data_IF_177193218491
#
_entry.id   IF_177193218491
#
_cell.length_a   1.000
_cell.length_b   1.000
_cell.length_c   1.000
_cell.angle_alpha   90.00
_cell.angle_beta   90.00
_cell.angle_gamma   90.00
#
_symmetry.space_group_name_H-M   'P 1'
#
loop_
_entity.id
_entity.type
_entity.pdbx_description
1 polymer ?
#
# COMPACT_ATOMS: atom_id res chain seq x y z
N UNK A 1 13.05 1.04 10.90
CA UNK A 1 12.61 1.07 11.99
C UNK A 1 13.86 -0.37 12.31
N UNK A 2 14.43 -0.28 13.58
CA UNK A 2 15.76 -1.38 14.13
C UNK A 2 14.99 -2.30 15.04
N UNK A 3 15.34 -3.43 15.69
CA UNK A 3 15.12 -4.33 16.16
C UNK A 3 15.85 -3.35 17.62
N UNK A 4 15.05 -3.19 18.96
CA UNK A 4 15.57 -2.77 20.02
C UNK A 4 16.73 -3.81 20.41
N UNK A 5 17.64 -3.44 21.73
CA UNK A 5 18.58 -4.09 22.34
C UNK A 5 18.31 -5.39 22.57
N UNK A 6 17.37 -5.69 23.20
CA UNK A 6 16.60 -6.45 23.31
C UNK A 6 16.23 -7.89 21.94
N UNK A 7 16.40 -7.37 20.98
CA UNK A 7 15.75 -7.91 20.02
C UNK A 7 14.65 -8.65 19.93
N UNK A 8 14.22 -8.04 20.71
CA UNK A 8 12.39 -8.39 20.79
C UNK A 8 11.27 -7.64 19.83
N UNK A 9 11.46 -6.28 19.96
CA UNK A 9 10.86 -5.62 19.43
C UNK A 9 11.19 -4.55 18.26
N UNK A 10 10.53 -4.00 17.44
CA UNK A 10 11.09 -2.68 16.44
C UNK A 10 10.87 -1.12 16.95
N UNK A 11 11.84 -0.21 17.18
CA UNK A 11 11.47 0.96 17.30
C UNK A 11 12.05 1.68 16.04
N UNK A 12 10.99 2.67 15.92
CA UNK A 12 11.60 3.73 15.03
C UNK A 12 12.90 4.62 15.25
N UNK A 13 14.10 4.33 14.42
CA UNK A 13 15.24 4.78 14.62
C UNK A 13 15.35 6.78 13.99
N UNK A 14 14.56 6.60 12.53
CA UNK A 14 14.60 7.48 11.97
C UNK A 14 13.23 7.80 11.03
N UNK A 15 12.32 8.82 11.48
CA UNK A 15 11.26 9.31 10.93
C UNK A 15 11.19 10.83 11.00
N UNK A 16 12.02 11.94 10.80
CA UNK A 16 11.80 13.23 10.67
C UNK A 16 10.32 14.07 10.66
N UNK A 17 9.55 13.20 9.54
CA UNK A 17 8.51 14.12 9.02
C UNK A 17 7.22 13.48 10.28
N UNK A 18 7.40 12.20 11.02
CA UNK A 18 6.31 11.74 11.36
C UNK A 18 6.01 12.30 12.63
N UNK A 19 4.66 12.41 13.10
CA UNK A 19 4.23 13.11 14.47
C UNK A 19 5.12 12.26 15.77
N UNK A 20 5.28 12.63 16.63
CA UNK A 20 6.04 11.93 18.30
C UNK A 20 4.79 11.10 18.63
N UNK A 21 3.52 11.55 18.65
CA UNK A 21 2.60 10.52 19.53
C UNK A 21 2.04 9.27 18.10
N UNK A 22 2.49 9.36 16.82
CA UNK A 22 2.51 8.27 15.55
C UNK A 22 3.68 7.46 16.08
N UNK A 23 4.74 7.81 16.54
CA UNK A 23 6.37 7.68 16.87
C UNK A 23 6.33 6.41 17.43
N UNK A 24 6.02 6.96 19.20
CA UNK A 24 5.60 6.82 20.31
C UNK A 24 4.50 5.15 19.64
N UNK A 25 3.63 5.06 19.08
CA UNK A 25 2.49 4.25 18.64
C UNK A 25 3.00 3.12 18.29
N UNK A 26 4.13 3.51 17.21
CA UNK A 26 4.78 2.55 16.63
C UNK A 26 6.42 1.69 17.10
N UNK A 27 6.54 2.47 18.37
CA UNK A 27 7.73 1.74 19.01
C UNK A 27 6.91 0.50 19.64
N UNK A 28 7.87 -0.58 19.57
CA UNK A 28 7.36 -1.63 20.18
C UNK A 28 6.76 -2.88 19.76
N UNK A 29 6.43 -2.41 18.13
CA UNK A 29 5.90 -3.57 17.11
C UNK A 29 6.04 -4.51 17.27
N UNK A 30 5.96 -6.03 17.40
CA UNK A 30 6.85 -7.08 17.22
C UNK A 30 6.57 -7.96 15.80
N UNK A 31 7.49 -7.57 14.95
CA UNK A 31 7.54 -8.75 13.41
C UNK A 31 6.89 -9.84 13.99
N UNK A 32 6.06 -10.82 13.00
CA UNK A 32 5.38 -12.17 12.93
C UNK A 32 5.60 -12.75 12.15
N UNK A 33 5.06 -14.28 11.89
CA UNK A 33 4.75 -14.76 10.71
C UNK A 33 3.58 -14.40 10.09
N UNK A 34 2.79 -14.01 10.49
CA UNK A 34 1.52 -13.56 10.02
C UNK A 34 1.22 -12.09 9.47
N UNK A 35 2.20 -11.52 9.72
CA UNK A 35 2.33 -9.96 8.81
C UNK A 35 2.67 -10.43 7.41
N UNK A 36 2.71 -8.82 6.79
CA UNK A 36 3.11 -8.84 5.32
C UNK A 36 4.63 -8.93 5.54
N UNK A 37 4.72 -9.13 3.80
CA UNK A 37 6.17 -9.22 3.29
C UNK A 37 7.51 -8.62 4.57
N UNK A 38 7.41 -7.49 4.61
CA UNK A 38 8.53 -6.46 4.96
C UNK A 38 8.91 -6.83 6.33
N UNK A 39 7.22 -7.29 6.92
CA UNK A 39 7.62 -7.88 8.40
C UNK A 39 8.29 -9.15 8.36
N UNK A 40 7.89 -9.91 7.95
CA UNK A 40 8.35 -11.44 7.63
C UNK A 40 9.36 -11.37 7.24
N UNK A 41 10.22 -10.47 6.30
CA UNK A 41 11.72 -10.47 6.29
C UNK A 41 12.09 -10.08 7.49
N UNK A 42 12.06 -9.07 8.51
CA UNK A 42 12.55 -9.02 9.80
C UNK A 42 12.01 -10.13 10.55
N UNK A 43 11.17 -11.00 10.44
CA UNK A 43 10.85 -11.64 11.41
C UNK A 43 11.79 -13.01 11.46
N UNK A 44 11.90 -13.60 9.96
CA UNK A 44 12.75 -14.59 9.48
C UNK A 44 14.32 -14.15 9.37
N UNK A 45 14.92 -12.93 9.60
CA UNK A 45 16.09 -12.60 9.44
C UNK A 45 16.66 -13.04 7.52
N UNK A 46 15.85 -13.12 6.76
CA UNK A 46 16.57 -13.56 5.56
C UNK A 46 15.21 -13.10 4.49
N UNK A 47 15.79 -13.18 3.16
CA UNK A 47 14.81 -12.25 1.81
C UNK A 47 13.83 -12.99 2.18
N UNK A 48 12.81 -12.25 1.81
CA UNK A 48 10.77 -13.11 1.42
C UNK A 48 10.99 -12.01 1.00
N UNK A 49 10.25 -13.41 -0.39
CA UNK A 49 9.64 -12.73 -1.84
C UNK A 49 8.37 -13.37 -1.94
N UNK A 50 7.65 -12.23 -2.47
CA UNK A 50 6.22 -12.78 -2.82
C UNK A 50 6.25 -12.28 -4.49
N UNK A 51 5.83 -13.28 -5.01
CA UNK A 51 5.45 -13.97 -6.33
C UNK A 51 3.87 -13.20 -6.80
N UNK A 52 2.96 -13.35 -5.87
CA UNK A 52 1.72 -13.04 -6.04
C UNK A 52 0.89 -12.72 -4.98
N UNK A 53 0.65 -11.51 -4.99
CA UNK A 53 -0.03 -11.11 -3.52
C UNK A 53 -1.32 -11.35 -3.51
N UNK A 54 -2.16 -12.15 -4.32
CA UNK A 54 -3.11 -12.50 -4.54
C UNK A 54 -3.46 -14.19 -4.21
N UNK A 55 -2.27 -14.69 -3.83
CA UNK A 55 -2.22 -16.22 -3.57
C UNK A 55 -1.04 -16.40 -2.27
N UNK A 56 -0.71 -15.41 -1.54
CA UNK A 56 0.05 -15.29 -0.45
C UNK A 56 -0.95 -14.71 0.73
N UNK A 57 -0.97 -16.16 1.53
CA UNK A 57 -1.76 -16.25 2.58
C UNK A 57 -1.58 -15.04 3.78
N UNK A 58 -0.29 -14.15 3.95
CA UNK A 58 0.18 -13.55 4.56
C UNK A 58 -0.74 -12.14 3.92
N UNK A 59 -0.83 -12.15 2.83
CA UNK A 59 -1.73 -10.85 1.92
C UNK A 59 -3.73 -11.39 1.98
N UNK A 60 -3.50 -12.29 2.57
CA UNK A 60 -5.01 -13.00 3.06
C UNK A 60 -6.15 -11.82 3.54
N UNK A 61 -5.42 -10.66 3.81
CA UNK A 61 -6.33 -9.43 4.68
C UNK A 61 -5.96 -7.96 3.76
N UNK A 62 -5.61 -8.41 2.38
CA UNK A 62 -5.58 -7.47 1.76
C UNK A 62 -6.98 -6.54 1.42
N UNK A 63 -6.70 -5.11 1.84
CA UNK A 63 -7.53 -4.22 1.79
C UNK A 63 -9.07 -4.65 0.82
N UNK A 64 -10.22 -4.94 1.39
CA UNK A 64 -11.42 -5.14 0.84
C UNK A 64 -11.64 -3.64 0.76
N UNK A 65 -11.50 -2.61 -0.53
CA UNK A 65 -12.45 -1.58 -0.77
C UNK A 65 -13.76 -2.13 -1.52
N UNK A 66 -14.95 -1.52 -1.43
CA UNK A 66 -15.26 -0.60 -0.38
C UNK A 66 -15.74 -1.20 0.95
N UNK A 67 -16.09 -2.42 0.99
CA UNK A 67 -16.42 -3.43 2.50
C UNK A 67 -16.04 -3.56 3.50
N UNK A 68 -14.50 -2.99 3.52
CA UNK A 68 -14.28 -3.22 4.88
C UNK A 68 -13.73 -1.94 5.74
N UNK A 69 -14.28 -1.41 6.58
CA UNK A 69 -14.15 -0.05 7.24
C UNK A 69 -13.11 0.80 7.63
N UNK A 70 -11.91 -0.49 8.09
CA UNK A 70 -10.75 -0.12 8.65
C UNK A 70 -9.84 -0.11 7.34
N UNK A 71 -10.01 -0.75 5.88
CA UNK A 71 -9.82 -0.11 4.64
C UNK A 71 -9.75 0.89 4.27
N UNK A 72 -11.57 1.27 4.74
CA UNK A 72 -11.56 2.18 4.31
C UNK A 72 -11.44 4.19 4.69
N UNK A 73 -10.82 3.48 5.92
CA UNK A 73 -10.23 4.31 7.26
C UNK A 73 -8.64 4.50 6.75
N UNK A 74 -7.97 3.79 6.52
CA UNK A 74 -6.80 3.97 5.94
C UNK A 74 -6.76 4.29 4.58
N UNK A 75 -7.13 4.40 3.53
CA UNK A 75 -7.21 4.10 2.25
C UNK A 75 -7.68 5.82 2.33
N UNK A 76 -8.68 6.46 3.63
CA UNK A 76 -8.86 7.71 3.33
C UNK A 76 -7.47 8.74 4.32
N UNK A 77 -6.93 7.92 5.20
CA UNK A 77 -6.19 8.85 6.01
C UNK A 77 -4.52 8.82 4.94
N UNK A 78 -4.35 7.86 4.52
CA UNK A 78 -3.89 7.58 3.31
C UNK A 78 -3.63 8.86 2.25
N UNK A 79 -5.04 9.16 1.16
CA UNK A 79 -5.25 10.80 0.71
C UNK A 79 -5.28 11.81 1.19
N UNK A 80 -5.45 12.15 2.46
CA UNK A 80 -5.45 13.19 3.39
C UNK A 80 -4.42 13.46 3.41
N UNK A 81 -3.18 12.35 3.85
CA UNK A 81 -1.78 13.06 4.06
C UNK A 81 -1.06 13.10 2.71
N UNK A 82 -1.25 12.46 1.65
CA UNK A 82 -0.76 12.93 0.34
C UNK A 82 -1.18 14.34 0.36
N UNK A 83 -2.14 14.60 -0.02
CA UNK A 83 -2.35 16.23 -0.37
C UNK A 83 -2.36 16.82 0.64
N UNK A 84 -2.06 16.74 2.11
CA UNK A 84 -1.41 17.62 2.69
C UNK A 84 0.05 17.77 2.59
N UNK A 85 0.94 17.46 2.34
CA UNK A 85 1.89 17.43 1.41
C UNK A 85 2.42 17.87 -0.18
N UNK A 86 1.10 18.20 -0.86
CA UNK A 86 1.24 18.51 -1.90
C UNK A 86 1.32 17.48 -3.19
N UNK A 87 1.13 16.17 -2.79
CA UNK A 87 1.91 15.21 -3.53
C UNK A 87 0.43 14.45 -4.34
N UNK A 88 0.82 14.18 -5.39
CA UNK A 88 -0.19 13.40 -6.54
C UNK A 88 0.11 11.81 -5.94
N UNK A 89 -1.64 11.16 -5.41
CA UNK A 89 -1.77 9.95 -5.03
C UNK A 89 -2.22 9.30 -6.23
N UNK A 90 -1.21 8.13 -6.43
CA UNK A 90 -1.88 7.00 -7.33
C UNK A 90 -2.36 5.89 -6.60
N UNK A 91 -4.10 5.23 -6.92
CA UNK A 91 -4.28 4.28 -6.03
C UNK A 91 -4.07 3.12 -7.32
N UNK A 92 -3.24 2.38 -7.19
CA UNK A 92 -3.08 1.00 -7.25
C UNK A 92 -4.27 -0.20 -7.31
N UNK A 93 -4.04 -0.95 -8.32
CA UNK A 93 -5.03 -2.39 -7.72
C UNK A 93 -6.58 -2.03 -8.02
N UNK A 94 -6.64 -0.82 -8.92
CA UNK A 94 -8.27 -0.63 -8.86
C UNK A 94 -8.90 -1.89 -9.75
N UNK A 95 -9.92 -2.60 -9.19
CA UNK A 95 -10.14 -3.47 -10.19
C UNK A 95 -11.76 -3.66 -10.43
N UNK A 96 -12.89 -3.01 -9.87
CA UNK A 96 -13.94 -2.62 -9.42
C UNK A 96 -14.66 -1.22 -9.88
N UNK A 97 -15.34 -1.19 -10.60
CA UNK A 97 -16.42 0.35 -10.64
C UNK A 97 -16.62 0.86 -9.24
N UNK A 98 -16.91 -0.28 -8.23
CA UNK A 98 -17.21 0.64 -6.48
C UNK A 98 -15.89 0.99 -5.90
N UNK A 99 -14.63 -0.02 -6.02
CA UNK A 99 -13.66 0.53 -5.67
C UNK A 99 -12.96 1.78 -6.33
N UNK A 100 -13.61 2.23 -7.96
CA UNK A 100 -12.88 3.71 -8.45
C UNK A 100 -13.79 4.34 -7.88
N UNK A 101 -15.15 4.43 -7.56
CA UNK A 101 -16.36 5.29 -7.31
C UNK A 101 -16.00 5.59 -5.98
N UNK A 102 -15.36 5.12 -4.94
CA UNK A 102 -15.09 5.12 -3.94
C UNK A 102 -13.99 6.11 -4.35
N UNK A 103 -12.76 6.10 -4.25
CA UNK A 103 -11.59 6.65 -4.48
C UNK A 103 -11.98 7.62 -5.37
N UNK A 104 -12.64 7.78 -6.22
CA UNK A 104 -13.29 8.91 -6.88
C UNK A 104 -13.48 10.01 -5.99
N UNK A 105 -14.72 9.51 -5.08
CA UNK A 105 -15.26 10.45 -4.09
C UNK A 105 -14.43 10.95 -3.08
N UNK A 106 -13.43 10.30 -2.92
CA UNK A 106 -12.35 10.21 -1.92
C UNK A 106 -11.26 11.60 -1.99
N UNK A 107 -11.73 11.78 -3.51
CA UNK A 107 -10.54 12.78 -4.01
C UNK A 107 -9.32 12.37 -4.71
N UNK A 108 -9.07 11.10 -5.11
CA UNK A 108 -8.16 10.37 -5.95
C UNK A 108 -7.24 10.91 -7.11
N UNK A 109 -6.17 11.00 -7.30
CA UNK A 109 -5.73 12.01 -8.55
C UNK A 109 -5.59 11.29 -9.63
N UNK A 110 -4.45 9.78 -9.34
CA UNK A 110 -4.69 8.77 -10.49
C UNK A 110 -5.15 7.77 -9.90
N UNK A 111 -5.46 6.30 -10.84
CA UNK A 111 -5.75 5.39 -10.90
C UNK A 111 -4.78 4.28 -12.13
N UNK A 112 -4.38 2.89 -10.77
CA UNK A 112 -4.05 2.15 -11.89
C UNK A 112 -4.78 0.28 -11.54
N UNK A 113 -4.99 0.22 -12.45
CA UNK A 113 -5.38 -1.62 -11.97
C UNK A 113 -6.81 -2.06 -13.51
N UNK A 114 -6.64 -3.58 -13.16
CA UNK A 114 -7.52 -4.33 -13.99
C UNK A 114 -8.60 -3.28 -14.47
N UNK A 115 -9.43 -2.61 -13.88
CA UNK A 115 -10.38 -2.26 -14.65
C UNK A 115 -10.32 -1.33 -15.76
N UNK A 116 -9.18 -0.11 -15.70
CA UNK A 116 -8.64 0.19 -16.95
C UNK A 116 -8.15 -0.82 -17.90
N UNK A 117 -6.61 -1.16 -17.38
CA UNK A 117 -5.77 -2.35 -17.97
C UNK A 117 -5.51 -3.09 -17.27
N UNK A 118 -5.00 -4.30 -18.22
CA UNK A 118 -4.14 -5.79 -17.63
C UNK A 118 -3.01 -4.86 -18.15
N UNK A 119 -2.04 -5.36 -17.56
CA UNK A 119 -0.11 -5.86 -17.89
C UNK A 119 -0.37 -6.38 -19.27
N UNK A 120 0.09 -5.09 -20.00
CA UNK A 120 0.24 -5.31 -21.93
C UNK A 120 1.46 -5.54 -22.74
N UNK A 121 2.14 -6.24 -23.38
CA UNK A 121 3.39 -5.63 -24.01
C UNK A 121 3.89 -4.62 -24.06
N UNK A 122 5.15 -4.45 -24.10
CA UNK A 122 5.34 -3.08 -24.67
C UNK A 122 5.33 -2.67 -25.90
N UNK A 123 4.38 -3.76 -26.83
CA UNK A 123 3.80 -3.46 -28.28
C UNK A 123 2.52 -3.07 -28.30
N UNK A 124 1.51 -3.54 -27.34
CA UNK A 124 0.19 -3.40 -26.95
C UNK A 124 0.60 -2.27 -26.66
N UNK A 125 1.32 -1.41 -25.25
CA UNK A 125 1.43 0.15 -24.64
C UNK A 125 2.05 1.22 -25.62
N UNK A 126 3.23 0.45 -26.90
CA UNK A 126 2.78 1.91 -27.82
C UNK A 126 1.84 2.24 -28.88
N UNK A 127 1.23 1.46 -28.78
CA UNK A 127 -0.10 1.45 -29.92
C UNK A 127 -1.02 2.20 -29.28
N UNK A 128 -1.12 2.32 -27.82
CA UNK A 128 -2.21 2.66 -26.46
C UNK A 128 -1.68 4.05 -27.14
N UNK A 129 -0.37 4.40 -26.25
CA UNK A 129 0.37 5.59 -26.32
C UNK A 129 -0.27 6.44 -27.99
N UNK A 130 0.15 5.79 -28.73
CA UNK A 130 -0.15 6.52 -29.91
C UNK A 130 -1.90 6.91 -30.26
N UNK A 131 -2.84 5.97 -29.58
CA UNK A 131 -4.01 5.88 -29.80
C UNK A 131 -4.73 7.06 -28.70
N UNK A 132 -3.92 7.48 -27.87
CA UNK A 132 -3.83 8.65 -26.95
C UNK A 132 -4.10 9.96 -27.38
N UNK A 133 -3.15 10.30 -28.71
CA UNK A 133 -2.54 11.41 -29.14
C UNK A 133 -3.89 12.20 -29.59
N UNK A 134 -4.72 13.03 -28.75
CA UNK A 134 -5.82 13.70 -29.62
C UNK A 134 -5.16 14.83 -27.82
#
# INVERSE_FOLDING_TARGET
>A
MLFNDDHTSLDVRCAPSIPKAAIEALNGLQPGPEAGSCDNAVFREEPVYVCNTLTDERWEFVMDLPNDKDSLTLAKMIIALGHSFGLTVVAEGVETLDQHEFLVNEGRDIFQGYLFSKPISATEFEALLQSCSD
#
